data_IF_681304135565
#
_entry.id   IF_681304135565
#
_cell.length_a   1.000
_cell.length_b   1.000
_cell.length_c   1.000
_cell.angle_alpha   90.00
_cell.angle_beta   90.00
_cell.angle_gamma   90.00
#
_symmetry.space_group_name_H-M   'P 1'
#
loop_
_entity.id
_entity.type
_entity.pdbx_description
1 polymer ?
#
# COMPACT_ATOMS: atom_id res chain seq x y z
N UNK A 1 -5.18 20.27 43.45
CA UNK A 1 -3.62 20.07 43.52
C UNK A 1 -3.10 18.88 42.79
N UNK A 2 -1.78 19.10 42.12
CA UNK A 2 -1.02 18.46 41.26
C UNK A 2 -1.56 18.32 39.71
N UNK A 3 -1.14 18.60 38.75
CA UNK A 3 -0.14 18.61 38.23
C UNK A 3 -0.13 17.18 36.95
N UNK A 4 0.42 16.96 35.94
CA UNK A 4 0.76 17.82 35.02
C UNK A 4 1.75 17.49 33.80
N UNK A 5 1.33 17.61 32.65
CA UNK A 5 2.01 17.13 31.60
C UNK A 5 2.20 17.18 30.36
N UNK A 6 2.34 19.02 29.73
CA UNK A 6 2.41 19.23 28.38
C UNK A 6 3.01 17.97 27.40
N UNK A 7 2.46 17.51 26.55
CA UNK A 7 3.45 17.43 25.15
C UNK A 7 3.02 18.06 24.25
N UNK A 8 3.58 19.32 24.43
CA UNK A 8 3.49 19.99 23.41
C UNK A 8 4.95 19.76 22.25
N UNK A 9 4.54 18.91 21.13
CA UNK A 9 5.95 18.83 20.56
C UNK A 9 6.23 20.22 19.57
N UNK A 10 6.96 20.86 19.93
CA UNK A 10 8.21 22.04 19.27
C UNK A 10 8.38 21.48 18.18
N UNK A 11 8.30 21.46 17.08
CA UNK A 11 9.04 21.10 15.88
C UNK A 11 9.28 22.45 15.76
N UNK A 12 10.25 23.22 16.12
CA UNK A 12 11.41 24.65 15.76
C UNK A 12 12.48 23.84 15.81
N UNK A 13 13.15 23.11 14.63
CA UNK A 13 14.78 23.63 14.23
C UNK A 13 14.88 24.26 13.52
N UNK A 14 15.56 25.41 13.85
CA UNK A 14 15.94 26.91 13.00
C UNK A 14 16.57 25.85 11.60
N UNK A 15 16.45 25.93 10.60
CA UNK A 15 16.85 26.17 9.32
C UNK A 15 17.65 27.45 9.33
N UNK A 16 18.73 27.63 9.80
CA UNK A 16 19.36 29.08 9.06
C UNK A 16 20.47 28.88 9.47
N UNK A 17 20.76 28.21 7.98
CA UNK A 17 22.58 28.25 7.44
C UNK A 17 22.34 27.83 5.85
N UNK A 18 21.45 28.94 5.54
CA UNK A 18 21.68 29.63 3.81
C UNK A 18 21.45 30.87 4.04
N UNK A 19 22.57 31.63 3.67
CA UNK A 19 23.05 31.90 2.36
C UNK A 19 24.14 31.99 1.64
N UNK A 20 25.68 31.30 2.66
CA UNK A 20 26.83 30.85 1.85
C UNK A 20 27.34 30.82 1.11
N UNK A 21 26.29 29.68 0.63
CA UNK A 21 26.76 28.68 -0.37
C UNK A 21 26.31 29.40 -2.07
N UNK A 22 25.66 30.18 -1.71
CA UNK A 22 25.95 31.21 -3.49
C UNK A 22 26.56 32.04 -3.70
N UNK A 23 27.21 32.79 -2.99
CA UNK A 23 28.25 33.70 -3.22
C UNK A 23 29.56 33.02 -3.27
N UNK A 24 30.02 31.82 -3.52
CA UNK A 24 30.82 30.84 -3.71
C UNK A 24 30.96 30.50 -5.33
N UNK A 25 29.99 30.37 -5.39
CA UNK A 25 29.07 29.38 -6.99
C UNK A 25 29.12 30.47 -7.65
N UNK A 26 28.95 32.08 -7.26
CA UNK A 26 28.80 32.91 -8.34
C UNK A 26 30.30 33.49 -8.94
N UNK A 27 31.46 33.15 -7.91
CA UNK A 27 32.92 33.52 -8.42
C UNK A 27 33.22 32.79 -9.15
N UNK A 28 32.63 31.63 -9.61
CA UNK A 28 33.79 30.53 -10.68
C UNK A 28 32.84 30.39 -11.86
N UNK A 29 31.79 31.61 -11.95
CA UNK A 29 31.88 31.72 -13.68
C UNK A 29 32.07 32.53 -14.43
N UNK A 30 32.82 33.73 -13.80
CA UNK A 30 33.78 34.86 -14.32
C UNK A 30 34.79 34.38 -15.63
N UNK A 31 35.81 33.38 -15.73
CA UNK A 31 36.48 32.94 -16.01
C UNK A 31 36.30 32.01 -17.63
N UNK A 32 36.07 32.65 -18.59
CA UNK A 32 36.10 31.59 -20.04
C UNK A 32 37.21 31.24 -20.07
N UNK A 33 36.64 29.78 -19.84
CA UNK A 33 37.88 29.04 -21.17
C UNK A 33 36.77 27.49 -21.37
N UNK A 34 36.55 28.04 -22.44
CA UNK A 34 36.41 26.50 -23.99
C UNK A 34 37.13 25.68 -23.82
N UNK A 35 37.11 24.49 -23.21
CA UNK A 35 37.56 23.34 -23.49
C UNK A 35 36.43 22.07 -23.45
N UNK A 36 36.10 21.83 -24.08
CA UNK A 36 35.38 20.14 -24.44
C UNK A 36 35.18 19.06 -22.85
N UNK A 37 34.61 19.59 -22.11
CA UNK A 37 33.80 18.45 -21.03
C UNK A 37 32.89 17.61 -21.92
N UNK A 38 33.13 16.03 -21.96
CA UNK A 38 32.47 15.06 -23.33
C UNK A 38 31.23 15.00 -22.91
N UNK A 39 29.97 14.40 -23.99
CA UNK A 39 29.16 13.92 -23.77
C UNK A 39 28.98 12.39 -22.49
N UNK A 40 29.39 12.74 -21.71
CA UNK A 40 29.43 12.17 -20.24
C UNK A 40 28.59 11.87 -19.33
N UNK A 41 28.02 13.14 -19.06
CA UNK A 41 27.06 13.42 -18.17
C UNK A 41 25.61 13.12 -18.59
N UNK A 42 25.41 12.96 -19.54
CA UNK A 42 23.76 12.49 -19.96
C UNK A 42 23.65 10.87 -19.82
N UNK A 43 24.61 10.34 -19.71
CA UNK A 43 24.16 8.66 -19.12
C UNK A 43 23.89 8.47 -18.05
N UNK A 44 24.64 9.41 -16.74
CA UNK A 44 23.93 8.62 -15.66
C UNK A 44 22.78 9.59 -14.98
N UNK A 45 22.52 10.53 -16.05
CA UNK A 45 21.11 11.54 -15.79
C UNK A 45 20.32 10.43 -16.15
N UNK A 46 19.97 9.37 -17.00
CA UNK A 46 19.33 8.93 -17.88
C UNK A 46 19.48 7.61 -16.51
N UNK A 47 20.39 7.40 -16.15
CA UNK A 47 20.13 6.19 -15.28
C UNK A 47 19.29 6.07 -14.01
N UNK A 48 19.42 7.25 -13.31
CA UNK A 48 18.65 7.95 -12.47
C UNK A 48 17.23 7.82 -12.40
N UNK A 49 16.90 8.31 -13.88
CA UNK A 49 15.22 8.50 -14.01
C UNK A 49 14.57 7.03 -14.48
N UNK A 50 15.09 6.11 -14.56
CA UNK A 50 15.02 5.06 -14.76
C UNK A 50 14.58 3.85 -13.75
N UNK A 51 15.73 4.19 -12.92
CA UNK A 51 15.28 3.49 -11.57
C UNK A 51 13.73 3.95 -11.02
N UNK A 52 13.66 5.42 -10.89
CA UNK A 52 12.41 6.27 -10.57
C UNK A 52 11.69 5.87 -11.11
N UNK A 53 11.03 5.44 -12.42
CA UNK A 53 9.82 5.29 -13.41
C UNK A 53 9.96 3.71 -13.00
N UNK A 54 11.11 2.82 -12.52
CA UNK A 54 10.95 1.19 -12.02
C UNK A 54 10.32 1.44 -11.18
N UNK A 55 10.56 2.09 -10.03
CA UNK A 55 10.59 1.74 -8.38
C UNK A 55 8.85 2.47 -8.51
N UNK A 56 8.78 3.96 -9.40
CA UNK A 56 7.24 4.01 -9.10
C UNK A 56 5.64 3.16 -9.82
N UNK A 57 6.36 2.60 -10.92
CA UNK A 57 6.02 1.32 -11.81
C UNK A 57 5.32 0.14 -10.79
N UNK A 58 6.11 -0.49 -10.02
CA UNK A 58 6.08 -0.94 -9.23
C UNK A 58 5.26 -0.94 -8.07
N UNK A 59 5.20 0.54 -7.66
CA UNK A 59 4.42 1.20 -6.26
C UNK A 59 3.15 1.23 -7.08
N UNK A 60 2.75 1.36 -7.88
CA UNK A 60 1.73 1.81 -8.64
C UNK A 60 1.08 0.32 -9.15
N UNK A 61 1.79 -0.69 -9.66
CA UNK A 61 1.44 -2.16 -9.39
C UNK A 61 1.17 -2.39 -8.21
N UNK A 62 1.83 -2.44 -7.36
CA UNK A 62 1.24 -3.18 -5.66
C UNK A 62 0.04 -2.21 -5.75
N UNK A 63 -0.22 -0.77 -5.97
CA UNK A 63 -1.75 -0.24 -4.97
C UNK A 63 -2.57 -0.64 -6.24
N UNK A 64 -3.20 -0.93 -7.67
CA UNK A 64 -4.25 -1.45 -8.08
C UNK A 64 -4.41 -3.18 -7.62
N UNK A 65 -3.01 -3.63 -7.34
CA UNK A 65 -3.25 -5.61 -6.95
C UNK A 65 -4.22 -5.17 -5.27
N UNK A 66 -3.85 -4.22 -4.51
CA UNK A 66 -4.45 -3.62 -3.38
C UNK A 66 -6.12 -3.27 -3.62
N UNK A 67 -6.35 -2.14 -4.52
CA UNK A 67 -7.39 -1.91 -4.93
C UNK A 67 -8.19 -3.20 -5.69
N UNK A 68 -7.78 -4.24 -6.38
CA UNK A 68 -8.48 -5.54 -7.23
C UNK A 68 -8.71 -5.81 -5.53
N UNK A 69 -7.95 -6.51 -4.68
CA UNK A 69 -8.62 -7.19 -3.90
C UNK A 69 -9.53 -6.32 -2.99
N UNK A 70 -9.68 -5.41 -2.37
CA UNK A 70 -10.80 -4.56 -1.95
C UNK A 70 -11.76 -4.31 -2.29
N UNK A 71 -11.92 -4.46 -4.11
CA UNK A 71 -12.98 -4.48 -5.21
C UNK A 71 -13.64 -5.57 -5.08
N UNK A 72 -13.03 -7.26 -4.51
CA UNK A 72 -13.85 -8.40 -3.88
C UNK A 72 -14.37 -8.36 -3.06
N UNK A 73 -14.08 -7.72 -1.85
CA UNK A 73 -14.39 -7.47 -0.71
C UNK A 73 -16.79 -7.69 -0.68
N UNK A 74 -16.52 -6.55 -1.95
CA UNK A 74 -17.86 -6.40 -2.59
C UNK A 74 -18.41 -7.70 -2.88
N UNK A 75 -18.20 -8.25 -3.83
CA UNK A 75 -18.35 -9.89 -4.34
C UNK A 75 -18.86 -10.94 -2.91
N UNK A 76 -17.55 -10.78 -2.01
CA UNK A 76 -17.74 -11.97 -0.49
C UNK A 76 -19.08 -11.25 -0.08
N UNK A 77 -19.06 -9.97 0.30
CA UNK A 77 -20.12 -9.65 1.02
C UNK A 77 -21.24 -10.15 0.34
N UNK A 78 -21.87 -10.01 -0.99
CA UNK A 78 -23.08 -10.30 -1.12
C UNK A 78 -23.01 -11.86 -0.96
N UNK A 79 -22.51 -12.39 -1.16
CA UNK A 79 -22.46 -14.01 -0.95
C UNK A 79 -22.50 -14.67 0.23
N UNK A 80 -21.81 -13.70 1.19
CA UNK A 80 -22.10 -13.80 2.79
C UNK A 80 -23.48 -13.57 2.88
N UNK A 81 -24.55 -12.52 2.70
CA UNK A 81 -25.39 -11.76 2.97
C UNK A 81 -26.73 -12.82 2.34
N UNK A 82 -26.34 -13.35 1.21
CA UNK A 82 -26.97 -14.55 0.32
C UNK A 82 -26.94 -16.00 1.66
N UNK A 83 -26.15 -16.09 2.34
CA UNK A 83 -25.81 -17.01 2.96
C UNK A 83 -26.11 -17.21 4.71
N UNK A 84 -26.18 -15.87 4.57
CA UNK A 84 -26.61 -15.29 6.01
C UNK A 84 -24.93 -15.94 6.49
N UNK A 85 -24.14 -15.09 6.53
CA UNK A 85 -22.76 -15.61 6.78
C UNK A 85 -22.18 -14.85 7.38
N UNK A 86 -21.21 -15.03 8.48
CA UNK A 86 -20.52 -13.93 9.56
C UNK A 86 -19.56 -13.25 8.64
N UNK A 87 -18.98 -11.85 8.72
CA UNK A 87 -18.23 -11.54 8.33
C UNK A 87 -17.01 -11.59 8.16
N UNK A 88 -16.72 -12.41 10.27
CA UNK A 88 -15.60 -12.91 10.39
C UNK A 88 -15.67 -14.60 10.31
N UNK A 89 -14.15 -15.04 10.10
CA UNK A 89 -14.02 -16.02 9.63
C UNK A 89 -12.42 -16.30 10.02
N UNK A 90 -12.11 -16.31 11.94
CA UNK A 90 -11.26 -16.13 12.36
C UNK A 90 -10.34 -17.70 11.75
N UNK A 91 -10.95 -18.65 11.55
CA UNK A 91 -10.36 -19.89 11.11
C UNK A 91 -9.42 -19.64 9.79
N UNK A 92 -10.31 -19.46 8.86
CA UNK A 92 -9.70 -19.06 7.51
C UNK A 92 -8.77 -17.83 7.07
N UNK A 93 -9.18 -16.94 7.88
CA UNK A 93 -8.45 -15.37 8.58
C UNK A 93 -6.88 -16.31 8.96
N UNK A 94 -6.83 -16.68 9.80
CA UNK A 94 -5.50 -17.75 10.18
C UNK A 94 -4.72 -18.30 9.28
N UNK A 95 -5.77 -19.28 9.00
CA UNK A 95 -5.02 -20.44 7.60
C UNK A 95 -4.40 -19.74 6.53
N UNK A 96 -4.90 -18.66 6.13
CA UNK A 96 -4.57 -17.45 5.34
C UNK A 96 -3.10 -16.80 5.44
N UNK A 97 -3.07 -16.29 6.67
CA UNK A 97 -2.14 -15.78 7.37
C UNK A 97 -1.05 -16.52 7.64
N UNK A 98 -0.92 -18.15 7.98
CA UNK A 98 -0.18 -19.05 7.69
C UNK A 98 0.45 -19.25 6.55
N UNK A 99 -0.30 -19.41 5.82
CA UNK A 99 0.10 -19.74 4.52
C UNK A 99 1.44 -18.85 3.72
N UNK A 100 0.55 -17.48 4.39
CA UNK A 100 1.65 -16.27 3.21
C UNK A 100 2.95 -16.14 4.29
N UNK A 101 2.69 -16.04 5.63
CA UNK A 101 4.06 -16.43 6.74
C UNK A 101 5.38 -17.44 6.04
N UNK A 102 4.51 -18.59 5.92
CA UNK A 102 5.81 -19.79 5.05
C UNK A 102 6.24 -19.34 3.54
N UNK A 103 5.31 -18.56 2.65
CA UNK A 103 5.63 -17.79 1.16
C UNK A 103 6.71 -16.69 1.62
N UNK A 104 6.63 -16.14 2.39
CA UNK A 104 7.71 -14.66 2.88
C UNK A 104 9.23 -15.38 2.15
N UNK A 105 9.68 -16.39 2.98
CA UNK A 105 11.31 -16.71 2.92
C UNK A 105 11.07 -17.05 0.83
N UNK A 106 10.33 -17.20 0.40
CA UNK A 106 10.72 -17.74 -1.22
C UNK A 106 10.78 -16.37 -1.87
N UNK A 107 10.14 -15.06 -0.82
CA UNK A 107 10.43 -13.91 -1.63
C UNK A 107 11.54 -12.93 -0.91
N UNK A 108 12.64 -13.40 -0.29
CA UNK A 108 13.26 -12.87 0.73
C UNK A 108 13.02 -11.86 1.56
N UNK A 109 11.64 -12.07 2.23
CA UNK A 109 10.71 -11.12 2.93
C UNK A 109 10.50 -11.74 4.19
N UNK A 110 10.62 -10.57 5.27
CA UNK A 110 10.57 -10.78 6.74
C UNK A 110 8.68 -11.57 6.69
N UNK A 111 9.04 -12.70 7.48
CA UNK A 111 7.57 -13.12 8.04
C UNK A 111 6.45 -12.11 8.18
N UNK A 112 6.83 -11.40 9.40
CA UNK A 112 6.23 -11.18 10.74
C UNK A 112 5.71 -9.45 9.89
N UNK A 113 6.35 -9.01 8.75
CA UNK A 113 6.28 -7.66 7.53
C UNK A 113 5.56 -8.16 6.72
N UNK A 114 5.04 -9.51 6.17
CA UNK A 114 4.02 -9.96 4.88
C UNK A 114 2.54 -9.88 6.08
N UNK A 115 3.12 -10.56 6.95
CA UNK A 115 1.49 -11.13 7.81
C UNK A 115 1.37 -9.89 8.71
N UNK A 116 1.75 -8.94 9.12
CA UNK A 116 1.28 -7.83 9.61
C UNK A 116 0.27 -6.93 8.07
N UNK A 117 1.11 -6.83 6.90
CA UNK A 117 0.60 -6.41 5.95
C UNK A 117 -0.67 -7.00 5.11
N UNK A 118 -0.64 -8.61 5.81
CA UNK A 118 -2.16 -9.16 5.24
C UNK A 118 -3.17 -8.68 6.36
N UNK A 119 -2.55 -9.01 7.58
CA UNK A 119 -3.59 -8.82 8.81
C UNK A 119 -4.72 -7.42 8.51
N UNK A 120 -3.55 -6.25 8.11
CA UNK A 120 -4.09 -4.93 7.83
C UNK A 120 -4.90 -4.99 6.30
N UNK A 121 -4.77 -5.81 5.14
CA UNK A 121 -6.02 -6.26 4.31
C UNK A 121 -7.11 -6.48 4.55
N UNK A 122 -6.82 -7.93 5.46
CA UNK A 122 -8.09 -8.38 5.86
C UNK A 122 -8.94 -7.39 6.46
N UNK A 123 -8.75 -6.45 7.55
CA UNK A 123 -9.15 -5.34 8.26
C UNK A 123 -9.91 -4.52 7.54
N UNK A 124 -9.12 -4.27 6.22
CA UNK A 124 -9.68 -3.66 5.34
C UNK A 124 -11.07 -3.87 4.52
N UNK A 125 -10.60 -4.94 3.97
CA UNK A 125 -11.59 -5.92 3.39
C UNK A 125 -13.05 -6.02 4.83
N UNK A 126 -13.01 -6.19 5.86
CA UNK A 126 -14.30 -6.23 6.76
C UNK A 126 -14.67 -5.03 6.97
N UNK A 127 -13.95 -4.12 6.69
CA UNK A 127 -14.37 -2.82 6.66
C UNK A 127 -15.43 -2.43 5.24
N UNK A 128 -15.12 -2.91 4.13
CA UNK A 128 -15.98 -3.09 3.23
C UNK A 128 -16.98 -3.62 3.24
N UNK A 129 -17.07 -4.75 3.78
CA UNK A 129 -18.27 -6.01 4.06
C UNK A 129 -19.16 -5.40 5.00
N UNK A 130 -18.63 -4.56 6.00
CA UNK A 130 -19.55 -4.05 7.06
C UNK A 130 -20.07 -3.11 6.36
N UNK A 131 -19.75 -2.21 5.91
CA UNK A 131 -20.33 -1.14 4.94
C UNK A 131 -21.56 -1.28 4.28
N UNK A 132 -21.01 -2.16 3.46
CA UNK A 132 -22.17 -2.97 2.67
C UNK A 132 -23.63 -3.80 3.26
N UNK A 133 -23.01 -4.28 4.27
CA UNK A 133 -24.44 -5.43 5.22
C UNK A 133 -25.09 -3.70 5.68
N UNK A 134 -24.44 -3.21 6.52
CA UNK A 134 -25.15 -1.66 7.11
C UNK A 134 -26.57 -1.29 5.94
N UNK A 135 -25.62 -0.98 4.52
CA UNK A 135 -26.01 -0.59 4.04
C UNK A 135 -27.66 -1.11 2.89
N UNK A 136 -27.32 -2.56 2.81
CA UNK A 136 -27.94 -3.47 2.28
C UNK A 136 -29.60 -3.57 3.64
N UNK A 137 -29.03 -3.96 4.66
CA UNK A 137 -29.89 -3.82 5.92
C UNK A 137 -30.77 -2.41 6.12
N UNK A 138 -30.41 -1.15 5.78
CA UNK A 138 -30.81 -0.03 5.82
C UNK A 138 -32.15 -0.16 4.58
N UNK A 139 -31.63 -0.58 3.40
CA UNK A 139 -32.19 -0.96 1.97
C UNK A 139 -33.21 -1.53 2.09
N UNK A 140 -33.33 -2.52 2.90
CA UNK A 140 -33.98 -3.76 2.68
C UNK A 140 -33.78 -4.76 1.67
N UNK A 141 -32.53 -4.87 1.68
CA UNK A 141 -32.09 -5.95 0.61
C UNK A 141 -32.23 -7.50 1.19
N UNK A 142 -33.09 -8.50 0.57
CA UNK A 142 -33.56 -9.78 0.75
C UNK A 142 -31.98 -10.34 0.28
N UNK A 143 -31.57 -10.22 -1.22
CA UNK A 143 -30.55 -11.27 -1.58
C UNK A 143 -30.22 -10.56 -2.88
N UNK A 144 -28.95 -10.67 -3.45
CA UNK A 144 -28.41 -10.59 -4.85
C UNK A 144 -28.35 -12.10 -5.55
N UNK A 145 -28.83 -11.26 -6.98
CA UNK A 145 -28.64 -12.33 -7.68
C UNK A 145 -27.05 -13.01 -8.43
N UNK A 146 -26.71 -13.89 -9.01
CA UNK A 146 -25.66 -13.78 -10.00
C UNK A 146 -23.88 -13.57 -8.99
N UNK A 147 -24.07 -13.46 -8.37
CA UNK A 147 -23.26 -14.10 -7.06
C UNK A 147 -22.08 -15.04 -7.26
N UNK A 148 -20.74 -14.86 -7.31
CA UNK A 148 -19.85 -15.70 -7.23
C UNK A 148 -19.82 -16.79 -6.35
N UNK A 149 -19.49 -17.62 -6.52
CA UNK A 149 -19.46 -18.72 -5.01
C UNK A 149 -18.06 -18.64 -4.38
N UNK A 150 -17.89 -18.15 -3.26
CA UNK A 150 -17.04 -18.24 -2.77
C UNK A 150 -15.97 -19.01 -2.57
N UNK A 151 -15.95 -20.30 -2.76
CA UNK A 151 -14.77 -21.01 -2.72
C UNK A 151 -14.14 -21.71 -4.28
N UNK A 152 -15.48 -21.61 -5.09
CA UNK A 152 -15.18 -22.35 -6.43
C UNK A 152 -14.55 -20.78 -7.29
N UNK A 153 -15.03 -19.53 -6.63
CA UNK A 153 -14.51 -18.43 -7.69
C UNK A 153 -14.13 -17.32 -7.03
N UNK A 154 -14.55 -16.81 -6.06
CA UNK A 154 -13.51 -15.58 -5.05
C UNK A 154 -12.45 -15.94 -4.04
N UNK A 155 -11.94 -17.27 -3.81
CA UNK A 155 -11.42 -17.61 -3.05
C UNK A 155 -9.69 -17.68 -4.13
N UNK A 156 -10.09 -18.59 -5.04
CA UNK A 156 -9.10 -18.54 -6.13
C UNK A 156 -8.54 -17.37 -6.81
N UNK A 157 -9.20 -16.46 -6.84
CA UNK A 157 -9.10 -15.06 -8.11
C UNK A 157 -8.30 -14.57 -6.55
N UNK A 158 -8.65 -14.47 -5.36
CA UNK A 158 -8.10 -13.86 -4.15
C UNK A 158 -6.71 -14.33 -3.96
N UNK A 159 -6.36 -15.93 -4.13
CA UNK A 159 -5.32 -16.49 -4.15
C UNK A 159 -4.03 -15.75 -5.23
N UNK A 160 -4.77 -15.78 -6.09
CA UNK A 160 -3.95 -15.02 -7.60
C UNK A 160 -3.29 -13.85 -7.17
N UNK A 161 -4.30 -12.90 -6.65
CA UNK A 161 -4.12 -11.72 -6.14
C UNK A 161 -2.88 -11.54 -5.17
N UNK A 162 -2.64 -12.73 -4.51
CA UNK A 162 -1.62 -12.56 -3.23
C UNK A 162 -0.43 -13.35 -3.54
N UNK A 163 -0.19 -13.62 -4.60
CA UNK A 163 1.42 -14.31 -5.07
C UNK A 163 2.07 -13.80 -6.45
#
# INVERSE_FOLDING_TARGET
>A
MKEGNSMKVNYRRKFSILPINIILVGLLFACQHFVLFPAWGSELAAIHDVCQVKQQLRLEKLLRLINQLLLIAHDVARWKWNKKQAIQDKRGEQELLTKLSQQATKYGLEADTLTNFFQAQITASKLIQTADFQQWEQQGIRSFKNVPDLNQSIRPSLDQLNT
#
